data_IF_025925089227
#
_entry.id   IF_025925089227
#
_cell.length_a   1.000
_cell.length_b   1.000
_cell.length_c   1.000
_cell.angle_alpha   90.00
_cell.angle_beta   90.00
_cell.angle_gamma   90.00
#
_symmetry.space_group_name_H-M   'P 1'
#
loop_
_entity.id
_entity.type
_entity.pdbx_description
1 polymer ?
#
# COMPACT_ATOMS: atom_id res chain seq x y z
N UNK A 1 -18.31 -0.17 -9.02
CA UNK A 1 -17.94 1.22 -7.97
C UNK A 1 -16.51 1.30 -8.01
N UNK A 2 -15.81 2.45 -8.74
CA UNK A 2 -14.43 2.41 -8.19
C UNK A 2 -14.40 3.81 -7.25
N UNK A 3 -14.58 3.65 -6.03
CA UNK A 3 -14.78 4.69 -5.29
C UNK A 3 -13.14 5.89 -5.38
N UNK A 4 -13.82 6.90 -5.59
CA UNK A 4 -11.91 7.84 -5.69
C UNK A 4 -12.32 8.53 -4.11
N UNK A 5 -11.34 8.08 -3.47
CA UNK A 5 -11.29 9.37 -2.07
C UNK A 5 -10.98 10.43 -2.76
N UNK A 6 -11.74 11.68 -1.80
CA UNK A 6 -11.04 12.98 -2.25
C UNK A 6 -9.69 13.21 -1.54
N UNK A 7 -9.13 14.70 -1.56
CA UNK A 7 -8.33 14.93 -0.99
C UNK A 7 -8.35 15.00 0.77
N UNK A 8 -7.92 14.85 0.77
CA UNK A 8 -7.63 14.94 2.76
C UNK A 8 -7.42 16.55 3.02
N UNK A 9 -8.09 17.09 3.64
CA UNK A 9 -8.28 18.49 4.03
C UNK A 9 -7.45 18.49 5.72
N UNK A 10 -7.48 19.91 5.79
CA UNK A 10 -6.79 20.02 7.31
C UNK A 10 -7.82 20.25 8.01
N UNK A 11 -9.29 19.89 7.49
CA UNK A 11 -10.55 19.94 8.45
C UNK A 11 -10.53 18.54 8.70
N UNK A 12 -10.34 17.46 7.68
CA UNK A 12 -10.26 15.90 7.78
C UNK A 12 -9.37 15.57 9.11
N UNK A 13 -7.90 16.45 9.72
CA UNK A 13 -7.05 16.15 10.09
C UNK A 13 -7.42 16.62 11.59
N UNK A 14 -8.34 17.78 11.57
CA UNK A 14 -8.60 18.55 12.71
C UNK A 14 -10.15 17.68 13.41
N UNK A 15 -10.90 16.72 12.61
CA UNK A 15 -11.97 16.05 13.35
C UNK A 15 -11.23 14.88 13.22
N UNK A 16 -10.41 14.23 12.67
CA UNK A 16 -9.92 12.99 13.35
C UNK A 16 -8.98 13.26 14.75
N UNK A 17 -8.51 14.01 14.80
CA UNK A 17 -8.13 14.72 16.06
C UNK A 17 -8.75 14.64 17.44
N UNK A 18 -10.14 15.39 16.89
CA UNK A 18 -11.24 15.53 18.15
C UNK A 18 -11.47 14.05 18.63
N UNK A 19 -12.06 13.46 17.24
CA UNK A 19 -12.40 12.22 17.96
C UNK A 19 -11.54 11.45 18.21
N UNK A 20 -10.39 10.96 17.95
CA UNK A 20 -9.03 10.29 19.04
C UNK A 20 -9.54 10.97 20.45
N UNK A 21 -8.95 12.25 20.79
CA UNK A 21 -9.80 12.88 21.96
C UNK A 21 -10.66 12.19 22.77
N UNK A 22 -11.84 11.89 22.36
CA UNK A 22 -13.32 11.53 23.31
C UNK A 22 -12.42 10.39 23.51
N UNK A 23 -12.41 9.29 23.31
CA UNK A 23 -12.18 8.23 24.13
C UNK A 23 -11.01 7.46 24.05
N UNK A 24 -10.42 6.93 25.11
CA UNK A 24 -9.25 5.92 25.14
C UNK A 24 -9.54 4.38 24.20
N UNK A 25 -10.71 4.43 23.88
CA UNK A 25 -11.27 3.64 23.16
C UNK A 25 -10.91 3.91 21.49
N UNK A 26 -10.87 4.80 21.20
CA UNK A 26 -10.81 5.77 19.67
C UNK A 26 -8.85 5.87 19.37
N UNK A 27 -8.37 6.73 20.14
CA UNK A 27 -7.13 6.04 20.52
C UNK A 27 -6.44 5.18 20.18
N UNK A 28 -7.03 4.01 20.80
CA UNK A 28 -7.32 2.75 20.37
C UNK A 28 -6.69 2.08 19.16
N UNK A 29 -7.80 2.45 19.04
CA UNK A 29 -8.41 2.06 17.72
C UNK A 29 -7.55 3.07 16.12
N UNK A 30 -7.62 4.27 16.49
CA UNK A 30 -6.65 4.73 15.45
C UNK A 30 -5.60 3.73 15.17
N UNK A 31 -4.69 3.99 16.90
CA UNK A 31 -2.82 3.10 17.22
C UNK A 31 -2.98 2.13 16.01
N UNK A 32 -4.07 1.09 16.28
CA UNK A 32 -4.23 -0.44 15.62
C UNK A 32 -3.89 0.15 14.21
N UNK A 33 -5.20 0.85 13.17
CA UNK A 33 -5.17 1.31 12.07
C UNK A 33 -3.97 1.98 11.66
N UNK A 34 -3.21 2.20 12.21
CA UNK A 34 -1.96 2.99 11.98
C UNK A 34 -0.74 1.92 12.01
N UNK A 35 -0.68 1.33 13.10
CA UNK A 35 0.16 0.40 12.90
C UNK A 35 0.17 -1.04 11.92
N UNK A 36 -0.91 -1.30 11.32
CA UNK A 36 -1.61 -2.27 10.11
C UNK A 36 -1.10 -1.43 8.97
N UNK A 37 -1.45 0.01 8.78
CA UNK A 37 -0.96 0.67 7.64
C UNK A 37 0.60 0.60 7.18
N UNK A 38 1.26 1.00 8.43
CA UNK A 38 2.24 1.09 8.36
C UNK A 38 3.45 -0.51 8.14
N UNK A 39 2.75 -1.39 8.32
CA UNK A 39 3.22 -3.06 8.14
C UNK A 39 2.79 -3.00 6.61
N UNK A 40 1.44 -2.69 5.67
CA UNK A 40 1.07 -2.70 4.50
C UNK A 40 2.30 -2.12 3.43
N UNK A 41 2.75 -0.79 4.04
CA UNK A 41 3.25 0.35 3.29
C UNK A 41 4.39 -0.78 3.56
N UNK A 42 5.31 -1.18 4.14
CA UNK A 42 6.46 -1.55 4.72
C UNK A 42 6.87 -2.79 3.61
N UNK A 43 5.69 -3.94 3.82
CA UNK A 43 5.70 -4.86 2.78
C UNK A 43 5.51 -4.92 1.20
N UNK A 44 4.54 -3.46 0.81
CA UNK A 44 4.82 -2.76 -0.46
C UNK A 44 5.97 -2.70 -0.87
N UNK A 45 7.16 -1.26 -0.26
CA UNK A 45 8.10 -0.97 -0.07
C UNK A 45 8.98 -2.03 -0.43
N UNK A 46 8.87 -3.35 0.25
CA UNK A 46 9.94 -4.44 0.19
C UNK A 46 9.58 -5.42 -0.81
N UNK A 47 8.11 -5.13 -1.83
CA UNK A 47 8.03 -5.96 -2.69
C UNK A 47 8.50 -5.45 -4.03
N UNK A 48 9.88 -5.33 -3.93
CA UNK A 48 10.11 -4.60 -5.46
C UNK A 48 10.17 -5.71 -6.11
N UNK A 49 9.33 -5.14 -7.27
CA UNK A 49 8.80 -6.11 -8.38
C UNK A 49 10.06 -6.89 -8.84
N UNK A 50 10.10 -8.59 -8.55
CA UNK A 50 10.87 -9.03 -9.44
C UNK A 50 11.23 -8.95 -10.84
N UNK A 51 12.83 -8.42 -11.26
CA UNK A 51 12.68 -8.56 -12.56
C UNK A 51 11.95 -8.74 -13.50
N UNK A 52 11.06 -8.81 -14.28
CA UNK A 52 10.19 -9.63 -15.31
C UNK A 52 11.12 -10.64 -15.61
N UNK A 53 11.03 -12.17 -14.83
CA UNK A 53 11.77 -12.88 -15.62
C UNK A 53 11.33 -13.13 -17.08
N UNK A 54 12.42 -12.21 -18.02
CA UNK A 54 12.41 -11.91 -19.58
C UNK A 54 12.70 -13.65 -20.09
N UNK A 55 11.63 -14.51 -19.89
CA UNK A 55 11.49 -15.78 -20.51
C UNK A 55 12.72 -15.73 -22.26
N UNK A 56 14.00 -15.82 -22.12
CA UNK A 56 14.23 -15.71 -23.22
C UNK A 56 14.12 -16.61 -24.13
N UNK A 57 13.02 -16.67 -24.91
CA UNK A 57 12.50 -17.69 -26.29
C UNK A 57 14.23 -17.88 -26.54
N UNK A 58 14.44 -19.19 -26.66
CA UNK A 58 15.41 -20.35 -27.03
C UNK A 58 15.38 -19.86 -28.44
N UNK A 59 16.41 -18.85 -28.75
CA UNK A 59 16.45 -18.90 -30.41
C UNK A 59 17.23 -20.10 -30.70
N UNK A 60 16.56 -21.60 -30.87
CA UNK A 60 17.87 -22.48 -31.04
C UNK A 60 17.82 -23.03 -32.46
N UNK A 61 19.30 -22.22 -32.87
CA UNK A 61 19.36 -22.20 -34.19
C UNK A 61 19.27 -23.62 -35.30
N UNK A 62 19.10 -23.78 -36.35
CA UNK A 62 19.70 -25.33 -36.78
C UNK A 62 19.80 -24.64 -38.35
N UNK A 63 21.16 -24.25 -38.69
CA UNK A 63 21.65 -24.56 -39.81
C UNK A 63 22.09 -26.16 -40.18
N UNK A 64 21.57 -26.46 -41.36
CA UNK A 64 22.26 -27.68 -41.73
C UNK A 64 20.82 -28.52 -43.02
N UNK A 65 20.74 -28.20 -44.19
CA UNK A 65 20.77 -29.51 -45.43
C UNK A 65 21.17 -28.81 -46.47
#
# INVERSE_FOLDING_TARGET
MRLKSGEATIADAEQLMDWRGRSSAHEHAFRDAVRCWRAIGQALATSSPAPAVRRRRPTGGKKRA
#
